data_IF_385195483859
#
_entry.id   IF_385195483859
#
_cell.length_a   1.000
_cell.length_b   1.000
_cell.length_c   1.000
_cell.angle_alpha   90.00
_cell.angle_beta   90.00
_cell.angle_gamma   90.00
#
_symmetry.space_group_name_H-M   'P 1'
#
loop_
_entity.id
_entity.type
_entity.pdbx_description
1 polymer ?
#
# COMPACT_ATOMS: atom_id res chain seq x y z
N UNK A 1 9.79 11.49 2.78
CA UNK A 1 9.29 10.08 2.27
C UNK A 1 9.06 10.36 0.63
N UNK A 2 9.49 9.05 -0.03
CA UNK A 2 9.20 9.12 -1.91
C UNK A 2 7.75 8.72 -1.99
N UNK A 3 7.33 9.28 -2.55
CA UNK A 3 5.39 8.78 -3.37
C UNK A 3 5.71 7.30 -4.16
N UNK A 4 5.02 6.38 -4.27
CA UNK A 4 5.06 5.23 -5.47
C UNK A 4 3.84 5.33 -6.20
N UNK A 5 2.10 5.01 -5.64
CA UNK A 5 1.61 5.27 -6.09
C UNK A 5 0.36 5.73 -4.81
N UNK A 6 -0.63 6.05 -5.84
CA UNK A 6 -1.57 6.44 -5.42
C UNK A 6 -3.05 5.71 -5.81
N UNK A 7 -3.92 5.02 -4.64
CA UNK A 7 -5.09 3.97 -5.02
C UNK A 7 -6.12 4.59 -4.83
N UNK A 8 -6.71 6.04 -6.13
CA UNK A 8 -8.31 6.15 -6.26
C UNK A 8 -8.69 5.57 -6.79
N UNK A 9 -10.00 5.86 -6.69
CA UNK A 9 -11.37 5.26 -7.54
C UNK A 9 -11.73 6.30 -8.39
N UNK A 10 -12.75 7.04 -9.22
CA UNK A 10 -13.60 7.45 -9.56
C UNK A 10 -13.70 8.97 -9.23
N UNK A 11 -13.02 8.97 -7.94
CA UNK A 11 -13.00 10.60 -7.24
C UNK A 11 -11.62 11.00 -6.63
N UNK A 12 -10.79 12.13 -6.48
CA UNK A 12 -9.44 12.32 -6.15
C UNK A 12 -10.26 13.08 -4.34
N UNK A 13 -11.43 12.77 -3.83
CA UNK A 13 -11.09 12.85 -2.38
C UNK A 13 -10.96 12.32 -1.11
N UNK A 14 -9.81 12.20 -1.26
CA UNK A 14 -8.82 11.73 -0.24
C UNK A 14 -8.62 10.58 -0.63
N UNK A 15 -7.00 10.12 -0.87
CA UNK A 15 -7.17 8.51 -1.65
C UNK A 15 -5.69 8.17 -0.30
N UNK A 16 -6.15 6.50 -0.52
CA UNK A 16 -4.71 6.01 0.10
C UNK A 16 -3.47 6.05 -0.73
N UNK A 17 -2.52 6.00 -0.21
CA UNK A 17 -1.13 6.20 -0.96
C UNK A 17 0.11 5.26 -0.23
N UNK A 18 0.75 4.82 -1.06
CA UNK A 18 2.24 4.48 -0.36
C UNK A 18 3.41 5.32 -0.76
N UNK A 19 3.98 5.07 -0.02
CA UNK A 19 5.47 5.74 0.26
C UNK A 19 6.75 4.57 0.67
N UNK A 20 7.85 4.76 0.47
CA UNK A 20 9.26 4.68 1.11
C UNK A 20 9.52 5.25 2.04
N UNK A 21 10.17 5.04 2.67
CA UNK A 21 10.52 6.01 3.87
C UNK A 21 11.96 5.55 4.06
N UNK A 22 12.53 6.64 3.18
CA UNK A 22 14.14 6.00 3.67
C UNK A 22 15.22 6.13 4.88
N UNK A 23 14.21 7.46 5.93
CA UNK A 23 14.34 7.22 7.45
C UNK A 23 14.17 6.08 8.15
N UNK A 24 13.26 5.04 8.19
CA UNK A 24 12.61 4.24 8.88
C UNK A 24 13.73 2.93 8.97
N UNK A 25 13.15 2.24 10.07
CA UNK A 25 13.92 0.89 10.33
C UNK A 25 13.98 0.31 8.93
N UNK A 26 14.03 -1.00 8.33
CA UNK A 26 13.86 -1.97 7.37
C UNK A 26 12.51 -2.77 7.73
N UNK A 27 12.04 -2.40 8.45
CA UNK A 27 10.70 -3.57 9.08
C UNK A 27 9.48 -2.54 8.84
N UNK A 28 9.91 -1.23 8.37
CA UNK A 28 8.90 -0.47 8.01
C UNK A 28 8.73 0.42 7.28
N UNK A 29 9.71 0.62 6.32
CA UNK A 29 10.48 1.26 4.97
C UNK A 29 9.13 1.92 3.85
N UNK A 30 8.14 0.84 4.12
CA UNK A 30 6.61 0.82 3.27
C UNK A 30 5.77 1.65 4.25
N UNK A 31 5.08 2.60 3.66
CA UNK A 31 4.37 2.93 4.32
C UNK A 31 2.65 3.40 3.50
N UNK A 32 2.28 2.95 3.72
CA UNK A 32 0.70 3.29 3.07
C UNK A 32 -0.25 4.02 4.35
N UNK A 33 -0.90 5.26 3.99
CA UNK A 33 -1.65 6.01 4.20
C UNK A 33 -3.05 6.11 3.89
N UNK A 34 -4.28 6.15 4.76
CA UNK A 34 -5.54 5.81 3.98
C UNK A 34 -5.96 7.49 4.07
N UNK A 35 -7.07 7.71 3.58
CA UNK A 35 -7.59 9.14 3.20
C UNK A 35 -8.44 9.47 4.88
N UNK A 36 -8.39 8.53 6.04
CA UNK A 36 -8.80 8.66 7.68
C UNK A 36 -7.69 9.17 8.15
N UNK A 37 -6.51 9.45 7.84
CA UNK A 37 -5.19 9.82 8.92
C UNK A 37 -4.39 8.38 9.45
N UNK A 38 -5.17 6.63 8.93
CA UNK A 38 -4.60 5.60 9.30
C UNK A 38 -3.01 5.10 8.52
N UNK A 39 -2.36 4.48 9.28
CA UNK A 39 -0.85 4.32 9.14
C UNK A 39 -0.86 3.27 8.82
N UNK A 40 -0.63 2.13 8.44
CA UNK A 40 0.12 0.87 8.26
C UNK A 40 1.68 0.88 7.53
N UNK A 41 2.47 0.37 8.13
CA UNK A 41 3.92 -0.17 8.05
C UNK A 41 4.67 -1.10 7.64
N UNK A 42 5.01 -1.57 6.87
CA UNK A 42 5.62 -2.59 6.93
C UNK A 42 7.34 -2.45 5.95
N UNK A 43 8.22 -3.98 5.88
CA UNK A 43 8.86 -4.40 5.10
C UNK A 43 8.49 -4.35 3.74
N UNK A 44 9.92 -4.27 2.96
CA UNK A 44 9.58 -3.92 1.36
C UNK A 44 9.59 -5.40 1.13
N UNK A 45 9.86 -6.62 2.26
CA UNK A 45 9.78 -8.11 1.72
C UNK A 45 8.43 -8.28 1.95
N UNK A 46 7.60 -7.91 3.28
CA UNK A 46 6.25 -8.13 3.58
C UNK A 46 5.62 -7.22 2.27
N UNK A 47 5.82 -6.25 1.82
CA UNK A 47 5.18 -5.98 0.13
C UNK A 47 5.33 -6.65 -0.70
N UNK A 48 6.73 -7.22 -0.91
CA UNK A 48 6.85 -8.47 -2.05
C UNK A 48 5.67 -9.58 -1.67
N UNK A 49 4.74 -10.26 -0.35
CA UNK A 49 4.49 -11.32 -0.67
C UNK A 49 3.13 -10.78 -0.93
N UNK A 50 2.52 -9.50 -0.31
CA UNK A 50 1.46 -8.87 -1.15
C UNK A 50 1.33 -8.38 -2.25
N UNK A 51 2.48 -8.27 -3.13
CA UNK A 51 2.48 -8.03 -4.22
C UNK A 51 2.48 -9.78 -5.16
N UNK A 52 2.83 -10.69 -4.66
CA UNK A 52 2.82 -11.49 -5.36
C UNK A 52 0.88 -12.52 -4.84
N UNK A 53 1.28 -12.55 -3.84
CA UNK A 53 -0.58 -12.81 -3.43
C UNK A 53 -1.81 -12.17 -4.55
N UNK A 54 -1.56 -10.85 -4.88
CA UNK A 54 -2.38 -10.00 -5.67
C UNK A 54 -2.06 -10.56 -7.24
N UNK A 55 -0.86 -10.83 -7.61
CA UNK A 55 -0.80 -11.31 -8.98
C UNK A 55 -0.87 -13.07 -9.10
N UNK A 56 -1.13 -13.54 -7.74
CA UNK A 56 -1.64 -14.69 -7.83
C UNK A 56 -3.44 -14.76 -8.14
N UNK A 57 -3.83 -13.82 -7.96
CA UNK A 57 -5.87 -13.83 -7.63
C UNK A 57 -5.89 -14.09 -6.40
N UNK A 58 -5.32 -13.97 -5.51
CA UNK A 58 -5.73 -14.22 -4.38
C UNK A 58 -6.70 -13.14 -3.89
N UNK A 59 -6.76 -12.10 -4.29
CA UNK A 59 -7.82 -11.25 -4.05
C UNK A 59 -8.83 -11.12 -4.74
N UNK A 60 -8.69 -11.62 -5.87
CA UNK A 60 -9.78 -11.84 -7.20
C UNK A 60 -11.14 -11.28 -6.72
N UNK A 61 -11.64 -12.53 -6.07
CA UNK A 61 -13.06 -12.79 -5.37
C UNK A 61 -12.89 -11.80 -4.66
N UNK A 62 -12.55 -10.97 -3.69
CA UNK A 62 -12.63 -10.04 -2.75
C UNK A 62 -12.95 -8.88 -3.87
N UNK A 63 -12.77 -8.64 -5.10
CA UNK A 63 -12.52 -7.19 -5.31
C UNK A 63 -13.68 -7.18 -7.18
N UNK A 64 -14.25 -8.62 -7.12
CA UNK A 64 -14.75 -8.72 -8.15
C UNK A 64 -16.36 -8.96 -7.94
N UNK A 65 -16.57 -8.42 -6.32
CA UNK A 65 -18.18 -8.31 -5.96
C UNK A 65 -18.22 -6.90 -5.22
#
# INVERSE_FOLDING_TARGET
MQHITTFCGNCNCGCPELYLDAAATEEKRVVITDDFGQRIQMSVEQLRVLVGDVKSGVLDELVAA
#
